data_IF_677537686139
#
_entry.id   IF_677537686139
#
_cell.length_a   1.000
_cell.length_b   1.000
_cell.length_c   1.000
_cell.angle_alpha   90.00
_cell.angle_beta   90.00
_cell.angle_gamma   90.00
#
_symmetry.space_group_name_H-M   'P 1'
#
loop_
_entity.id
_entity.type
_entity.pdbx_description
1 polymer ?
#
# COMPACT_ATOMS: atom_id res chain seq x y z
N UNK A 1 -18.03 15.62 35.02
CA UNK A 1 -16.95 15.13 33.90
C UNK A 1 -17.56 14.88 32.56
N UNK A 2 -17.43 15.83 32.09
CA UNK A 2 -18.36 16.09 30.48
C UNK A 2 -17.47 15.25 29.38
N UNK A 3 -18.28 14.14 29.25
CA UNK A 3 -18.21 13.16 27.78
C UNK A 3 -17.87 13.65 26.54
N UNK A 4 -15.83 14.13 26.29
CA UNK A 4 -16.28 14.72 25.32
C UNK A 4 -16.69 13.68 23.96
N UNK A 5 -18.18 13.61 23.13
CA UNK A 5 -18.00 13.07 22.12
C UNK A 5 -17.10 13.43 21.26
N UNK A 6 -16.46 12.91 20.52
CA UNK A 6 -15.71 12.97 19.63
C UNK A 6 -16.22 12.74 18.15
N UNK A 7 -16.66 13.68 17.55
CA UNK A 7 -17.70 13.90 16.69
C UNK A 7 -16.90 12.89 15.66
N UNK A 8 -17.00 11.65 15.15
CA UNK A 8 -15.84 11.29 14.03
C UNK A 8 -16.23 12.14 12.74
N UNK A 9 -15.44 12.02 12.23
CA UNK A 9 -15.69 12.96 10.63
C UNK A 9 -16.06 11.39 9.92
N UNK A 10 -17.08 12.27 8.94
CA UNK A 10 -18.23 11.26 8.06
C UNK A 10 -17.28 11.83 6.34
N UNK A 11 -17.51 11.12 5.28
CA UNK A 11 -16.97 11.55 4.17
C UNK A 11 -18.19 12.49 4.07
N UNK A 12 -18.21 13.71 3.39
CA UNK A 12 -19.53 14.61 2.86
C UNK A 12 -20.11 14.30 1.95
N UNK A 13 -19.72 13.27 0.99
CA UNK A 13 -20.05 12.70 -0.06
C UNK A 13 -19.65 11.39 -0.85
N UNK A 14 -20.40 11.08 -1.85
CA UNK A 14 -20.15 9.71 -2.75
C UNK A 14 -18.59 9.87 -2.97
N UNK A 15 -18.09 11.21 -3.89
CA UNK A 15 -17.30 11.56 -4.15
C UNK A 15 -15.73 11.30 -3.78
N UNK A 16 -16.19 12.04 -2.33
CA UNK A 16 -15.07 12.09 -1.51
C UNK A 16 -14.62 10.67 -1.08
N UNK A 17 -15.13 9.60 -1.01
CA UNK A 17 -15.13 8.34 -0.50
C UNK A 17 -14.82 7.73 -1.15
N UNK A 18 -14.85 7.61 -2.72
CA UNK A 18 -14.61 6.81 -3.81
C UNK A 18 -13.11 6.97 -4.05
N UNK A 19 -13.17 8.93 -3.76
CA UNK A 19 -11.27 9.31 -4.22
C UNK A 19 -10.55 8.78 -3.23
N UNK A 20 -10.77 9.14 -1.80
CA UNK A 20 -9.83 8.33 -0.85
C UNK A 20 -9.84 6.75 -0.95
N UNK A 21 -10.77 6.03 -1.18
CA UNK A 21 -10.47 4.66 -1.38
C UNK A 21 -10.03 4.17 -2.86
N UNK A 22 -10.10 4.93 -3.77
CA UNK A 22 -8.37 5.15 -5.21
C UNK A 22 -7.80 5.58 -4.25
N UNK A 23 -7.05 6.56 -3.85
CA UNK A 23 -6.06 7.20 -3.42
C UNK A 23 -5.28 6.29 -2.54
N UNK A 24 -5.95 5.17 -1.71
CA UNK A 24 -5.49 4.46 -0.84
C UNK A 24 -5.26 2.86 -1.61
N UNK A 25 -6.06 2.45 -2.58
CA UNK A 25 -5.64 1.63 -3.42
C UNK A 25 -3.95 1.81 -4.68
N UNK A 26 -3.63 3.56 -4.49
CA UNK A 26 -2.85 3.35 -5.05
C UNK A 26 -1.43 3.28 -4.59
N UNK A 27 -0.80 2.57 -4.88
CA UNK A 27 0.61 2.16 -4.26
C UNK A 27 1.64 1.94 -5.26
N UNK A 28 3.09 1.95 -4.62
CA UNK A 28 4.31 1.94 -5.24
C UNK A 28 4.41 0.80 -6.24
N UNK A 29 3.73 -0.79 -5.69
CA UNK A 29 3.14 -1.77 -6.55
C UNK A 29 2.92 -1.74 -7.96
N UNK A 30 1.74 -0.26 -7.60
CA UNK A 30 1.07 -0.09 -9.42
C UNK A 30 2.45 0.38 -10.09
N UNK A 31 2.98 1.29 -9.60
CA UNK A 31 3.96 1.82 -10.46
C UNK A 31 5.07 1.63 -11.23
N UNK A 32 5.63 0.81 -10.51
CA UNK A 32 7.15 -0.12 -10.40
C UNK A 32 6.36 -1.86 -10.57
N UNK A 33 6.35 -2.25 -9.96
CA UNK A 33 6.19 -3.55 -10.04
C UNK A 33 4.99 -4.59 -10.62
N UNK A 34 3.78 -3.68 -11.14
CA UNK A 34 2.49 -4.37 -12.19
C UNK A 34 3.21 -4.23 -13.43
N UNK A 35 3.91 -3.34 -13.58
CA UNK A 35 4.34 -3.01 -15.35
C UNK A 35 5.26 -4.30 -15.42
N UNK A 36 6.01 -4.53 -14.32
CA UNK A 36 7.51 -5.50 -14.61
C UNK A 36 6.71 -6.89 -14.80
N UNK A 37 5.70 -6.86 -13.92
CA UNK A 37 4.91 -8.65 -13.85
C UNK A 37 4.40 -8.84 -15.07
N UNK A 38 3.44 -7.47 -15.27
CA UNK A 38 3.04 -7.75 -16.81
C UNK A 38 3.73 -7.68 -17.88
N UNK A 39 4.87 -7.39 -17.98
CA UNK A 39 5.80 -7.44 -19.26
C UNK A 39 6.30 -8.80 -19.03
N UNK A 40 6.78 -9.82 -17.72
CA UNK A 40 7.18 -10.80 -17.74
C UNK A 40 6.30 -11.56 -17.57
N UNK A 41 5.38 -12.07 -17.68
CA UNK A 41 3.76 -12.72 -17.35
C UNK A 41 3.37 -12.82 -19.34
N UNK A 42 3.73 -12.46 -19.87
CA UNK A 42 2.68 -12.63 -21.20
C UNK A 42 1.52 -11.38 -21.11
N UNK A 43 1.74 -10.10 -20.13
CA UNK A 43 1.66 -8.85 -21.01
C UNK A 43 0.10 -8.90 -21.19
N UNK A 44 -0.50 -9.09 -22.40
CA UNK A 44 -1.91 -9.25 -22.76
C UNK A 44 -3.03 -9.80 -21.52
N UNK A 45 -2.44 -11.13 -21.67
CA UNK A 45 -3.05 -12.50 -21.03
C UNK A 45 -3.02 -12.10 -19.56
N UNK A 46 -1.88 -11.23 -18.80
CA UNK A 46 -1.50 -11.06 -17.24
C UNK A 46 -2.88 -9.67 -17.14
N UNK A 47 -3.02 -8.64 -18.37
CA UNK A 47 -4.08 -7.84 -18.13
C UNK A 47 -5.79 -8.47 -17.80
N UNK A 48 -5.57 -9.18 -18.46
CA UNK A 48 -6.78 -10.07 -18.88
C UNK A 48 -7.64 -10.33 -17.73
N UNK A 49 -6.48 -11.26 -17.56
CA UNK A 49 -7.01 -12.20 -15.88
C UNK A 49 -6.94 -11.08 -14.66
N UNK A 50 -5.94 -10.29 -14.59
CA UNK A 50 -5.84 -9.15 -13.54
C UNK A 50 -7.46 -8.12 -13.54
N UNK A 51 -7.61 -8.34 -14.94
CA UNK A 51 -9.54 -7.34 -14.96
C UNK A 51 -10.56 -8.27 -14.73
N UNK A 52 -10.40 -9.45 -14.80
CA UNK A 52 -11.54 -10.47 -14.36
C UNK A 52 -11.30 -10.64 -12.90
N UNK A 53 -10.21 -11.08 -12.17
CA UNK A 53 -10.27 -10.83 -10.73
C UNK A 53 -10.46 -9.80 -10.24
N UNK A 54 -9.83 -8.67 -10.75
CA UNK A 54 -10.24 -7.31 -10.05
C UNK A 54 -11.86 -7.28 -10.30
N UNK A 55 -12.60 -7.59 -11.12
CA UNK A 55 -13.57 -7.43 -11.36
C UNK A 55 -14.62 -8.01 -10.11
N UNK A 56 -14.04 -9.49 -9.99
CA UNK A 56 -14.86 -10.32 -9.30
C UNK A 56 -13.99 -10.15 -8.06
N UNK A 57 -12.81 -10.91 -7.57
CA UNK A 57 -12.74 -11.11 -6.23
C UNK A 57 -12.55 -9.49 -5.64
N UNK A 58 -11.80 -8.42 -6.48
CA UNK A 58 -11.43 -7.08 -5.64
C UNK A 58 -12.66 -6.56 -5.50
N UNK A 59 -13.33 -6.16 -6.24
CA UNK A 59 -14.97 -5.78 -6.10
C UNK A 59 -15.65 -6.83 -5.01
N UNK A 60 -15.78 -7.99 -4.64
CA UNK A 60 -16.25 -8.07 -3.34
C UNK A 60 -15.49 -7.70 -2.24
N UNK A 61 -14.27 -7.92 -2.84
CA UNK A 61 -13.35 -7.87 -1.11
C UNK A 61 -14.08 -6.40 -0.89
N UNK A 62 -14.07 -5.02 -1.47
CA UNK A 62 -14.25 -3.99 -1.54
C UNK A 62 -15.38 -3.85 -0.58
N UNK A 63 -16.27 -4.69 -1.06
CA UNK A 63 -17.85 -4.10 -0.66
C UNK A 63 -18.00 -5.06 0.52
N UNK A 64 -17.63 -6.17 0.70
CA UNK A 64 -17.39 -6.78 2.12
C UNK A 64 -16.98 -6.03 3.18
N UNK A 65 -15.43 -5.62 2.44
CA UNK A 65 -14.55 -4.52 4.24
C UNK A 65 -15.49 -3.36 4.45
N UNK A 66 -16.10 -2.53 2.90
CA UNK A 66 -16.66 -1.48 3.59
C UNK A 66 -17.80 -1.71 4.33
N UNK A 67 -18.74 -2.72 4.19
CA UNK A 67 -19.83 -2.99 4.57
C UNK A 67 -19.82 -3.48 6.31
N UNK A 68 -18.67 -4.41 6.54
CA UNK A 68 -17.64 -4.54 7.71
C UNK A 68 -17.68 -3.37 8.64
N UNK A 69 -16.69 -2.46 8.14
CA UNK A 69 -16.33 -0.87 8.47
C UNK A 69 -17.68 0.02 8.79
N UNK A 70 -18.39 -0.36 7.76
CA UNK A 70 -19.79 0.46 8.35
C UNK A 70 -20.77 -0.08 9.29
N UNK A 71 -20.86 -1.09 9.82
CA UNK A 71 -21.57 -1.91 10.34
C UNK A 71 -21.09 -1.66 11.73
N UNK A 72 -19.90 -2.24 11.95
CA UNK A 72 -19.41 -2.22 13.15
C UNK A 72 -18.78 -0.56 13.80
N UNK A 73 -18.25 0.26 12.75
CA UNK A 73 -17.85 1.73 12.65
C UNK A 73 -16.25 1.37 14.02
N UNK A 74 -15.44 0.43 13.63
CA UNK A 74 -14.40 -0.25 14.54
C UNK A 74 -13.07 -0.13 13.92
N UNK A 75 -11.92 0.03 14.22
CA UNK A 75 -10.84 -0.84 13.73
C UNK A 75 -11.13 -2.28 13.66
N UNK A 76 -10.15 -2.44 12.37
CA UNK A 76 -9.88 -3.96 11.86
C UNK A 76 -10.16 -5.04 13.22
N UNK A 77 -9.36 -4.68 13.99
CA UNK A 77 -9.25 -5.18 15.63
C UNK A 77 -10.36 -5.82 16.44
N UNK A 78 -11.21 -4.11 16.57
CA UNK A 78 -12.59 -4.15 17.17
C UNK A 78 -13.73 -4.73 16.12
N UNK A 79 -13.57 -4.13 14.74
CA UNK A 79 -14.61 -5.03 14.07
C UNK A 79 -14.85 -6.22 14.45
N UNK A 80 -13.77 -7.57 14.41
CA UNK A 80 -13.91 -8.30 13.90
C UNK A 80 -14.45 -8.97 15.74
N UNK A 81 -14.18 -8.49 16.75
CA UNK A 81 -14.56 -8.71 18.26
C UNK A 81 -16.08 -8.56 18.15
N UNK A 82 -16.67 -7.63 17.57
CA UNK A 82 -17.91 -7.03 17.62
C UNK A 82 -18.42 -8.78 17.05
N UNK A 83 -18.16 -9.20 16.38
CA UNK A 83 -19.06 -10.23 15.66
C UNK A 83 -19.08 -11.38 16.29
N UNK A 84 -18.06 -12.15 17.23
CA UNK A 84 -18.22 -13.02 18.19
C UNK A 84 -16.89 -12.69 19.38
N UNK A 85 -17.12 -13.55 20.09
CA UNK A 85 -16.03 -13.60 21.73
C UNK A 85 -15.56 -14.75 21.23
N UNK A 86 -15.40 -15.35 19.96
CA UNK A 86 -14.21 -16.36 19.65
C UNK A 86 -12.76 -16.19 19.25
N UNK A 87 -11.99 -16.26 19.83
CA UNK A 87 -9.92 -15.98 20.02
C UNK A 87 -10.08 -16.02 18.16
N UNK A 88 -10.28 -16.62 17.92
CA UNK A 88 -10.06 -16.73 15.80
C UNK A 88 -10.40 -15.76 15.64
N UNK A 89 -11.84 -15.07 15.90
CA UNK A 89 -12.15 -13.45 15.00
C UNK A 89 -11.08 -12.76 15.80
N UNK A 90 -11.05 -12.49 16.73
CA UNK A 90 -9.99 -11.71 17.30
C UNK A 90 -7.77 -11.90 16.90
N UNK A 91 -7.89 -13.00 16.17
CA UNK A 91 -6.26 -13.27 15.78
C UNK A 91 -6.78 -12.41 14.35
N UNK A 92 -7.66 -12.95 13.29
CA UNK A 92 -7.97 -12.34 12.28
C UNK A 92 -7.67 -10.67 11.80
N UNK A 93 -8.52 -9.98 12.93
CA UNK A 93 -8.13 -8.72 13.12
C UNK A 93 -7.00 -7.84 13.28
N UNK A 94 -6.37 -8.74 14.46
CA UNK A 94 -4.65 -8.52 14.96
C UNK A 94 -4.08 -8.76 13.76
N UNK A 95 -3.95 -9.40 12.36
CA UNK A 95 -3.68 -10.21 11.21
C UNK A 95 -3.62 -8.73 10.37
N UNK A 96 -4.77 -8.42 10.23
CA UNK A 96 -5.50 -6.60 9.52
C UNK A 96 -4.62 -5.49 9.85
N UNK A 97 -4.44 -5.55 11.23
CA UNK A 97 -3.49 -4.54 11.74
C UNK A 97 -2.15 -4.73 11.45
N UNK A 98 -1.74 -6.03 11.56
CA UNK A 98 -0.07 -5.85 11.60
C UNK A 98 0.16 -5.42 10.24
N UNK A 99 -0.30 -6.09 9.41
CA UNK A 99 -0.14 -5.80 7.69
C UNK A 99 0.47 -4.86 7.52
N UNK A 100 0.02 -3.38 7.99
CA UNK A 100 0.16 -1.79 6.97
C UNK A 100 1.15 -1.54 7.82
N UNK A 101 1.87 -1.93 9.59
CA UNK A 101 2.87 -1.84 10.22
C UNK A 101 4.20 -2.62 9.62
N UNK A 102 3.25 -3.50 8.91
CA UNK A 102 5.16 -4.87 8.33
C UNK A 102 5.59 -3.82 6.52
N UNK A 103 4.15 -3.10 5.92
CA UNK A 103 4.09 -2.74 4.87
C UNK A 103 5.27 -1.34 5.06
N UNK A 104 4.97 -0.62 6.29
CA UNK A 104 5.66 1.08 6.20
C UNK A 104 7.18 0.52 6.05
N UNK A 105 7.81 -0.25 6.74
CA UNK A 105 9.10 -0.15 6.49
C UNK A 105 9.86 -0.38 4.86
N UNK A 106 8.81 -1.72 4.02
CA UNK A 106 9.09 -1.87 2.92
C UNK A 106 9.12 -0.61 2.38
N UNK A 107 8.00 0.07 2.28
CA UNK A 107 7.91 0.77 1.59
C UNK A 107 8.91 2.18 1.47
N UNK A 108 9.32 2.40 2.86
CA UNK A 108 10.79 3.73 3.02
C UNK A 108 11.37 3.13 2.38
N UNK A 109 11.82 1.68 2.26
CA UNK A 109 13.09 1.31 1.01
C UNK A 109 12.85 1.54 -0.37
N UNK A 110 11.81 1.40 -0.26
CA UNK A 110 11.64 1.35 -1.87
C UNK A 110 11.56 3.14 -2.16
N UNK A 111 10.71 3.55 -1.34
CA UNK A 111 11.02 5.07 -1.52
C UNK A 111 12.30 5.85 -1.66
N UNK A 112 13.30 5.21 -0.55
CA UNK A 112 14.64 5.53 -0.77
C UNK A 112 15.29 5.55 -2.05
N UNK A 113 15.32 4.44 -2.80
CA UNK A 113 15.94 4.01 -3.97
C UNK A 113 14.86 5.03 -4.87
N UNK A 114 13.52 5.03 -5.22
CA UNK A 114 12.98 6.12 -5.80
C UNK A 114 13.83 7.69 -6.00
N UNK A 115 13.96 7.81 -4.79
CA UNK A 115 15.29 9.49 -3.95
C UNK A 115 16.12 9.46 -4.59
N UNK A 116 16.76 8.04 -4.10
CA UNK A 116 18.39 7.92 -5.17
C UNK A 116 18.25 8.38 -6.65
N UNK A 117 17.52 7.64 -7.36
CA UNK A 117 17.36 7.84 -8.74
C UNK A 117 16.99 9.22 -9.07
N UNK A 118 16.09 9.93 -8.27
CA UNK A 118 15.56 11.11 -8.71
C UNK A 118 16.71 12.06 -8.81
N UNK A 119 17.71 11.80 -7.64
CA UNK A 119 18.99 12.77 -7.02
C UNK A 119 19.40 12.83 -8.52
N UNK A 120 20.12 11.24 -8.93
CA UNK A 120 20.76 11.21 -10.06
C UNK A 120 20.50 11.35 -11.64
N UNK A 121 19.03 11.60 -11.43
CA UNK A 121 18.35 12.07 -12.66
C UNK A 121 18.93 13.33 -12.68
N UNK A 122 18.37 14.47 -11.80
CA UNK A 122 18.49 15.84 -11.39
C UNK A 122 19.86 16.12 -11.42
N UNK A 123 21.23 15.54 -11.45
CA UNK A 123 22.82 16.18 -11.22
C UNK A 123 22.48 15.68 -12.46
N UNK A 124 21.90 15.01 -13.90
CA UNK A 124 22.21 14.68 -15.13
C UNK A 124 23.01 13.31 -15.25
N UNK A 125 23.08 12.37 -14.54
CA UNK A 125 23.81 11.75 -13.83
C UNK A 125 22.50 10.54 -15.29
N UNK A 126 21.50 10.88 -15.69
CA UNK A 126 20.58 9.73 -16.17
C UNK A 126 21.17 8.47 -17.29
N UNK A 127 22.61 8.52 -17.85
CA UNK A 127 22.87 7.33 -18.64
C UNK A 127 23.62 6.76 -17.35
N UNK A 128 23.77 6.70 -16.26
CA UNK A 128 24.45 5.73 -15.36
C UNK A 128 23.19 5.08 -14.92
N UNK A 129 22.12 5.63 -14.29
CA UNK A 129 20.89 5.06 -14.38
C UNK A 129 20.58 4.13 -15.03
N UNK A 130 20.53 4.10 -16.61
CA UNK A 130 20.63 2.53 -17.55
C UNK A 130 21.88 1.27 -17.86
N UNK A 131 22.61 1.85 -17.03
CA UNK A 131 23.83 0.96 -16.86
C UNK A 131 23.47 -0.31 -16.09
N UNK A 132 23.65 -1.67 -16.77
CA UNK A 132 23.67 -2.89 -16.03
C UNK A 132 24.58 -3.00 -14.77
N UNK A 133 23.66 -3.35 -13.93
CA UNK A 133 24.83 -3.25 -12.22
C UNK A 133 24.41 -2.27 -11.52
N UNK A 134 24.31 -0.85 -12.11
CA UNK A 134 24.27 0.13 -10.87
C UNK A 134 23.00 0.19 -9.66
N UNK A 135 21.86 -0.69 -9.94
CA UNK A 135 20.98 -0.91 -9.09
C UNK A 135 21.49 -1.35 -7.99
N UNK A 136 22.21 -3.17 -8.53
CA UNK A 136 22.90 -3.55 -7.61
C UNK A 136 24.01 -2.94 -6.91
N UNK A 137 24.64 -2.24 -7.23
CA UNK A 137 25.81 -1.22 -6.67
C UNK A 137 25.06 -0.61 -5.39
N UNK A 138 24.18 -0.25 -6.13
CA UNK A 138 23.25 0.80 -5.22
C UNK A 138 23.08 0.09 -3.63
N UNK A 139 22.30 -0.72 -3.97
CA UNK A 139 21.68 -1.79 -2.55
C UNK A 139 22.30 -2.39 -1.61
N UNK A 140 23.64 -2.92 -2.49
CA UNK A 140 25.38 -3.20 -1.81
C UNK A 140 25.52 -2.35 -0.83
N UNK A 141 25.09 -1.12 -1.32
CA UNK A 141 26.30 0.03 -0.37
C UNK A 141 25.27 0.46 0.77
N UNK A 142 25.41 -0.38 2.02
CA UNK A 142 24.32 -0.14 3.06
C UNK A 142 24.24 1.48 3.42
N UNK A 143 25.74 2.63 3.38
CA UNK A 143 25.42 3.79 4.08
C UNK A 143 24.53 4.40 3.08
N UNK A 144 24.40 4.39 1.99
CA UNK A 144 23.78 5.24 0.74
C UNK A 144 22.25 4.86 1.05
N UNK A 145 22.13 3.50 0.93
CA UNK A 145 20.71 3.41 0.92
C UNK A 145 19.80 3.42 2.40
N UNK A 146 20.88 3.27 3.48
CA UNK A 146 20.25 3.78 5.02
C UNK A 146 19.82 5.26 5.05
N UNK A 147 20.97 6.42 4.14
CA UNK A 147 20.56 7.57 4.20
C UNK A 147 19.44 7.77 3.42
N UNK A 148 19.62 7.70 2.09
CA UNK A 148 17.73 7.24 1.22
C UNK A 148 16.84 6.77 1.99
N UNK A 149 16.65 5.97 2.52
CA UNK A 149 15.45 5.25 2.96
C UNK A 149 15.34 6.54 4.39
N UNK A 150 16.23 7.28 5.14
CA UNK A 150 15.72 7.69 6.25
C UNK A 150 15.04 9.12 5.68
N UNK A 151 15.85 9.97 4.51
CA UNK A 151 15.51 10.60 3.69
C UNK A 151 13.82 10.53 3.69
N UNK A 152 13.63 9.58 3.14
CA UNK A 152 11.89 8.87 3.11
C UNK A 152 11.22 8.96 3.86
N UNK A 153 11.35 8.56 5.21
CA UNK A 153 10.42 7.93 6.43
C UNK A 153 10.36 9.02 6.95
N UNK A 154 11.54 10.18 7.08
CA UNK A 154 11.24 11.48 7.98
C UNK A 154 10.98 13.26 7.02
#
# INVERSE_FOLDING_TARGET
MEKHHHERSTFSGKLGFVLSAAGASVGLGNIWRFPYLAAKYGGGIFLLIYIILALTFGYSMIVAETALGRMTRKSPVGAFGKFGKSKWLSFGGWINAIIPVLIVPYYSVIGGWVIKYLIEYVKGNSQKLAEDGYFSEFISNGTSTEVCFLIFAF
#
